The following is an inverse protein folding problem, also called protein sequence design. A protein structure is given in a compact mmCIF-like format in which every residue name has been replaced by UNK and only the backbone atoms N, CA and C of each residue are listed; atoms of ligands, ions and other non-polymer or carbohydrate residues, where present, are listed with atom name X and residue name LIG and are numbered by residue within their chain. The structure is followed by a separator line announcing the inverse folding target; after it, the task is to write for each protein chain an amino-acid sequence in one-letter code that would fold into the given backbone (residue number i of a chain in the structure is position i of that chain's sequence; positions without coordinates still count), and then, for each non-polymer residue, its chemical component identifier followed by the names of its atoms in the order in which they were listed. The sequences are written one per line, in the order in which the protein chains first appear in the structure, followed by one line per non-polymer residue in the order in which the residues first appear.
data_IF_375792447927
#
_entry.id   IF_375792447927
#
_cell.length_a   1.000
_cell.length_b   1.000
_cell.length_c   1.000
_cell.angle_alpha   90.00
_cell.angle_beta   90.00
_cell.angle_gamma   90.00
#
_symmetry.space_group_name_H-M   'P 1'
#
loop_
_entity.id
_entity.type
_entity.pdbx_description
1 polymer ?
#
# COMPACT_ATOMS: atom_id res chain seq x y z
N UNK A 1 6.16 5.64 -1.07
CA UNK A 1 6.88 5.58 -1.92
C UNK A 1 6.58 5.56 -3.32
N UNK A 2 5.86 4.18 -3.64
CA UNK A 2 5.39 3.83 -4.99
C UNK A 2 4.53 4.81 -5.51
N UNK A 3 3.75 5.57 -4.90
CA UNK A 3 2.28 6.38 -5.42
C UNK A 3 2.93 7.51 -5.74
N UNK A 4 4.06 8.18 -4.93
CA UNK A 4 4.99 9.26 -5.10
C UNK A 4 5.40 9.14 -6.27
N UNK A 5 6.81 8.29 -6.51
CA UNK A 5 7.25 8.07 -7.61
C UNK A 5 7.03 7.80 -8.88
N UNK A 6 5.40 7.20 -8.87
CA UNK A 6 4.48 7.11 -10.04
C UNK A 6 4.03 8.47 -10.42
N UNK A 7 4.00 9.38 -9.47
CA UNK A 7 3.21 10.67 -9.28
C UNK A 7 4.74 11.81 -10.18
N UNK A 8 5.70 11.61 -9.80
CA UNK A 8 6.68 12.26 -9.93
C UNK A 8 7.33 11.50 -11.39
N UNK A 9 6.48 10.79 -11.92
CA UNK A 9 6.65 10.21 -13.28
C UNK A 9 5.53 10.78 -14.50
N UNK A 10 4.60 11.40 -13.62
CA UNK A 10 3.56 12.25 -14.03
C UNK A 10 2.43 11.82 -14.63
N UNK A 11 2.35 10.68 -13.90
CA UNK A 11 1.30 9.85 -13.73
C UNK A 11 0.05 10.37 -12.85
N UNK A 12 -1.07 10.12 -12.87
CA UNK A 12 -2.43 10.74 -12.22
C UNK A 12 -2.79 9.84 -11.14
N UNK A 13 -1.88 9.80 -10.18
CA UNK A 13 -2.15 8.62 -8.87
C UNK A 13 -3.62 8.72 -7.66
N UNK A 14 -3.90 8.03 -7.55
CA UNK A 14 -4.83 7.67 -6.57
C UNK A 14 -4.14 6.86 -5.35
N UNK A 15 -4.39 6.88 -3.90
CA UNK A 15 -4.24 5.91 -3.04
C UNK A 15 -5.28 5.61 -2.45
N UNK A 16 -6.22 4.72 -2.04
CA UNK A 16 -7.08 3.80 -1.34
C UNK A 16 -6.28 3.39 -0.14
N UNK A 17 -6.64 3.82 0.99
CA UNK A 17 -6.21 3.32 2.19
C UNK A 17 -6.94 2.39 3.08
N UNK A 18 -7.16 0.97 2.61
CA UNK A 18 -8.18 -0.10 3.44
C UNK A 18 -7.84 -0.87 4.56
N UNK A 19 -6.79 -0.48 5.51
CA UNK A 19 -6.40 -0.90 5.92
C UNK A 19 -7.16 -0.45 7.91
N UNK A 20 -8.43 -0.80 7.58
CA UNK A 20 -9.36 -0.75 8.91
C UNK A 20 -9.07 -1.18 10.38
N UNK A 21 -8.13 -1.35 10.43
CA UNK A 21 -7.36 -1.59 12.38
C UNK A 21 -5.88 -1.12 12.52
N UNK A 22 -5.09 -0.53 11.28
CA UNK A 22 -4.49 0.28 11.53
C UNK A 22 -3.76 1.50 10.16
N UNK A 23 -4.55 2.53 9.75
CA UNK A 23 -4.44 3.29 9.17
C UNK A 23 -3.29 4.03 8.69
N UNK A 24 -1.92 4.08 8.25
CA UNK A 24 -0.90 4.51 8.39
C UNK A 24 -0.58 5.55 7.45
N UNK A 25 -1.59 5.63 6.17
CA UNK A 25 -1.65 6.71 5.56
C UNK A 25 -1.33 7.94 5.26
N UNK A 26 -2.42 8.59 6.16
CA UNK A 26 -2.03 9.55 6.87
C UNK A 26 -1.51 10.16 7.36
N UNK A 27 -1.25 9.39 8.46
CA UNK A 27 0.54 9.67 8.55
C UNK A 27 1.73 9.74 7.94
N UNK A 28 1.75 9.30 6.91
CA UNK A 28 2.81 8.81 5.77
C UNK A 28 2.64 10.22 4.77
N UNK A 29 1.68 10.46 4.96
CA UNK A 29 1.43 11.30 4.29
C UNK A 29 1.27 12.97 4.23
N UNK A 30 1.76 13.21 5.81
CA UNK A 30 1.31 14.30 6.37
C UNK A 30 -0.21 14.76 6.51
N UNK A 31 -1.22 14.21 6.46
CA UNK A 31 -2.13 14.07 6.45
C UNK A 31 -3.38 13.84 7.58
N UNK A 32 -2.70 13.75 8.79
CA UNK A 32 -3.32 13.70 9.98
C UNK A 32 -4.12 14.60 10.32
N UNK A 33 -5.47 13.96 10.97
CA UNK A 33 -6.45 14.75 11.22
C UNK A 33 -6.85 15.71 10.01
N UNK A 34 -6.59 15.63 8.64
CA UNK A 34 -7.34 15.74 7.64
C UNK A 34 -8.66 15.18 7.63
N UNK A 35 -9.69 16.21 7.14
CA UNK A 35 -11.18 15.84 6.89
C UNK A 35 -11.25 15.97 5.30
N UNK A 36 -11.92 14.51 4.46
CA UNK A 36 -12.54 14.97 3.02
C UNK A 36 -13.78 15.77 2.87
N UNK A 37 -13.89 16.61 2.29
CA UNK A 37 -14.78 17.25 2.12
C UNK A 37 -15.93 16.88 0.93
N UNK A 38 -17.21 17.55 0.99
CA UNK A 38 -17.92 16.83 0.40
C UNK A 38 -18.12 17.24 -0.87
N UNK A 39 -17.91 16.97 -2.75
CA UNK A 39 -18.17 18.22 -3.53
C UNK A 39 -18.98 17.56 -4.51
N UNK A 40 -19.65 18.75 -5.18
CA UNK A 40 -21.02 18.36 -6.37
C UNK A 40 -20.10 17.92 -7.75
N UNK A 41 -20.48 17.07 -7.95
CA UNK A 41 -19.87 16.36 -9.42
C UNK A 41 -21.05 15.80 -10.20
N UNK A 42 -21.24 16.43 -11.20
CA UNK A 42 -22.64 16.17 -12.15
C UNK A 42 -23.97 16.16 -11.07
N UNK A 43 -24.50 16.81 -10.45
CA UNK A 43 -25.58 17.11 -9.88
C UNK A 43 -25.35 16.27 -8.39
N UNK A 44 -24.10 15.30 -7.96
CA UNK A 44 -24.05 14.17 -7.19
C UNK A 44 -23.30 14.41 -5.92
N UNK A 45 -23.15 14.65 -4.61
CA UNK A 45 -22.58 14.83 -3.44
C UNK A 45 -21.61 13.84 -3.67
N UNK A 46 -20.00 14.35 -3.86
CA UNK A 46 -19.50 12.95 -3.82
C UNK A 46 -18.32 13.42 -2.75
N UNK A 47 -17.56 12.51 -2.37
CA UNK A 47 -16.26 12.64 -1.63
C UNK A 47 -14.83 13.18 -2.09
N UNK A 48 -14.50 14.34 -1.70
CA UNK A 48 -13.44 15.09 -2.82
C UNK A 48 -12.32 14.30 -1.69
N UNK A 49 -10.72 13.43 -2.39
CA UNK A 49 -10.09 12.67 -1.73
C UNK A 49 -9.02 14.09 -1.54
N UNK A 50 -8.29 13.99 -0.88
CA UNK A 50 -7.47 15.01 -0.42
C UNK A 50 -5.99 14.76 -0.64
N UNK A 51 -5.16 15.78 -1.53
CA UNK A 51 -4.15 15.97 -2.22
C UNK A 51 -2.63 15.97 -1.73
N UNK A 52 -1.56 14.95 -1.39
CA UNK A 52 -0.33 15.96 -0.94
C UNK A 52 0.46 15.17 -1.84
N UNK A 53 1.60 15.95 -2.21
CA UNK A 53 2.63 14.98 -3.01
C UNK A 53 2.71 14.48 -4.54
N UNK A 54 1.23 15.25 -5.30
CA UNK A 54 0.80 14.82 -6.44
C UNK A 54 0.25 13.89 -6.46
N UNK A 55 -0.37 13.08 -5.24
CA UNK A 55 -1.29 12.04 -5.07
C UNK A 55 -2.68 12.25 -4.61
N UNK A 56 -3.42 12.02 -5.09
CA UNK A 56 -4.66 11.86 -4.19
C UNK A 56 -4.92 10.97 -2.87
N UNK A 57 -5.49 11.15 -2.00
CA UNK A 57 -5.73 10.33 -0.78
C UNK A 57 -6.81 9.76 -0.45
N UNK A 58 -7.29 9.04 -0.23
CA UNK A 58 -8.31 8.69 0.79
C UNK A 58 -7.99 7.54 1.69
N UNK A 59 -8.15 7.49 3.04
CA UNK A 59 -7.91 6.47 4.07
C UNK A 59 -9.51 6.68 4.65
N UNK A 60 -9.73 5.22 5.18
CA UNK A 60 -10.41 4.96 6.72
C UNK A 60 -9.92 5.62 7.98
N UNK A 61 -8.95 6.24 7.78
CA UNK A 61 -8.28 6.95 9.12
C UNK A 61 -8.77 8.54 8.92
N UNK A 62 -8.96 9.00 8.09
CA UNK A 62 -10.14 10.25 8.13
C UNK A 62 -10.90 10.48 8.88
N UNK A 63 -11.72 9.10 9.21
CA UNK A 63 -13.08 9.19 9.62
C UNK A 63 -13.02 8.64 11.08
N UNK A 64 -11.96 8.37 11.58
CA UNK A 64 -11.25 7.91 12.97
C UNK A 64 -10.79 8.66 13.76
N UNK A 65 -10.94 9.16 14.62
CA UNK A 65 -9.89 10.03 15.70
C UNK A 65 -8.79 9.16 16.13
N UNK A 66 -7.53 9.91 16.19
CA UNK A 66 -6.45 8.71 16.73
C UNK A 66 -6.63 8.01 17.95
N UNK A 67 -7.20 8.96 18.81
CA UNK A 67 -7.32 8.09 20.36
C UNK A 67 -8.81 7.55 20.52
N UNK A 68 -9.47 7.16 19.72
CA UNK A 68 -11.06 6.58 20.12
C UNK A 68 -10.91 5.14 18.71
N UNK A 69 -10.70 4.36 19.95
CA UNK A 69 -10.96 2.83 19.24
C UNK A 69 -12.01 2.65 18.82
N UNK A 70 -12.46 2.77 17.34
CA UNK A 70 -13.48 2.63 16.43
C UNK A 70 -13.72 0.60 16.30
N UNK A 71 -14.82 0.44 16.71
CA UNK A 71 -14.96 -0.94 16.21
C UNK A 71 -15.43 -1.13 14.91
N UNK A 72 -15.16 -1.24 13.99
CA UNK A 72 -14.95 -1.62 12.35
C UNK A 72 -16.13 -3.15 12.65
N UNK A 73 -16.57 -3.25 12.24
CA UNK A 73 -17.31 -4.44 12.01
C UNK A 73 -17.60 -4.76 10.16
N UNK A 74 -17.22 -6.21 10.16
CA UNK A 74 -16.79 -6.42 8.69
C UNK A 74 -18.12 -5.74 7.61
N UNK A 75 -19.26 -5.34 7.96
CA UNK A 75 -20.11 -4.65 7.05
C UNK A 75 -19.87 -3.58 6.87
N UNK A 76 -20.48 -2.67 8.10
CA UNK A 76 -19.79 -1.28 8.13
C UNK A 76 -18.35 -0.62 7.35
N UNK A 77 -17.69 -1.24 7.42
CA UNK A 77 -16.04 -1.70 7.04
C UNK A 77 -16.09 -1.99 5.34
N UNK A 78 -16.78 -2.51 4.69
CA UNK A 78 -17.07 -3.08 3.49
C UNK A 78 -17.84 -1.54 2.84
N UNK A 79 -18.76 -0.98 3.55
CA UNK A 79 -19.93 -0.39 3.23
C UNK A 79 -18.91 1.03 3.04
N UNK A 80 -18.07 1.61 3.81
CA UNK A 80 -17.55 2.58 3.70
C UNK A 80 -16.17 2.39 2.72
N UNK A 81 -15.42 1.55 2.42
CA UNK A 81 -14.46 1.43 1.57
C UNK A 81 -15.07 1.11 0.04
N UNK A 82 -16.56 0.87 -0.21
CA UNK A 82 -17.58 0.98 -1.12
C UNK A 82 -17.45 2.52 -1.28
N UNK A 83 -17.63 3.25 -0.20
CA UNK A 83 -18.17 5.04 -0.83
C UNK A 83 -16.94 5.58 -0.92
N UNK A 84 -15.89 4.75 -0.20
CA UNK A 84 -14.71 5.65 -0.66
C UNK A 84 -14.20 5.49 -2.29
N UNK A 85 -14.38 4.50 -2.92
CA UNK A 85 -14.15 3.71 -4.25
C UNK A 85 -14.88 4.12 -5.09
N UNK A 86 -16.28 4.11 -5.32
CA UNK A 86 -17.50 4.64 -5.77
C UNK A 86 -18.07 6.25 -5.82
N UNK A 87 -17.91 6.63 -4.65
CA UNK A 87 -19.03 7.95 -4.27
C UNK A 87 -18.14 8.94 -3.91
N UNK A 88 -16.46 8.47 -4.33
CA UNK A 88 -15.16 9.68 -4.42
C UNK A 88 -15.43 10.53 -5.77
N UNK A 89 -14.92 11.72 -5.59
CA UNK A 89 -14.17 12.76 -6.69
C UNK A 89 -12.95 12.19 -7.18
N UNK A 90 -12.86 11.01 -7.73
CA UNK A 90 -11.08 10.30 -7.92
C UNK A 90 -10.88 11.28 -9.12
N UNK A 91 -11.66 11.79 -10.13
CA UNK A 91 -11.79 12.31 -11.66
C UNK A 91 -11.05 10.73 -12.19
N UNK A 92 -10.33 11.53 -13.62
CA UNK A 92 -9.28 10.52 -14.46
C UNK A 92 -8.17 10.75 -13.32
N UNK A 93 -7.68 9.03 -13.05
CA UNK A 93 -6.60 8.56 -12.81
C UNK A 93 -5.95 7.53 -14.01
N UNK A 94 -4.39 7.25 -14.05
CA UNK A 94 -3.94 6.38 -14.71
C UNK A 94 -3.33 5.59 -13.53
N UNK A 95 -3.52 5.33 -12.22
CA UNK A 95 -3.45 4.46 -11.11
C UNK A 95 -4.35 4.66 -10.14
N UNK A 96 -4.61 3.75 -10.00
CA UNK A 96 -5.36 3.83 -7.78
C UNK A 96 -5.02 2.27 -7.40
N UNK A 97 -3.93 3.01 -6.51
CA UNK A 97 -3.10 2.00 -5.43
C UNK A 97 -4.22 1.93 -4.03
N UNK A 98 -4.42 0.33 -4.03
CA UNK A 98 -5.18 -0.10 -3.40
C UNK A 98 -4.49 -1.01 -2.09
N UNK A 99 -4.10 -0.01 -0.85
CA UNK A 99 -3.43 -0.59 0.42
C UNK A 99 -4.67 -1.23 1.22
N UNK A 100 -3.98 -2.96 1.30
CA UNK A 100 -4.85 -4.07 1.86
C UNK A 100 -4.64 -4.02 3.43
N UNK A 101 -5.69 -3.85 4.16
CA UNK A 101 -5.11 -4.80 5.25
C UNK A 101 -4.56 -5.92 5.63
N UNK A 102 -4.23 -6.54 6.56
CA UNK A 102 -2.72 -7.57 6.17
C UNK A 102 -4.06 -8.92 6.49
N UNK A 103 -3.79 -10.21 6.48
CA UNK A 103 -4.26 -11.33 6.07
C UNK A 103 -5.41 -11.25 4.54
N UNK A 104 -6.33 -12.25 4.38
CA UNK A 104 -7.25 -12.59 3.53
C UNK A 104 -8.36 -12.77 3.87
N UNK A 105 -8.98 -12.11 4.94
CA UNK A 105 -10.35 -11.70 5.64
C UNK A 105 -11.97 -10.92 4.49
N UNK A 106 -12.57 -11.40 4.66
CA UNK A 106 -14.30 -10.50 4.03
C UNK A 106 -13.74 -9.46 3.43
N UNK A 107 -12.66 -8.02 4.00
CA UNK A 107 -12.87 -7.35 3.51
C UNK A 107 -11.56 -6.76 2.05
N UNK A 108 -11.02 -8.10 1.88
CA UNK A 108 -9.90 -8.38 1.05
C UNK A 108 -11.27 -9.03 -0.48
N UNK A 109 -11.79 -10.28 0.08
CA UNK A 109 -12.83 -10.74 -0.56
C UNK A 109 -14.09 -9.54 -1.13
N UNK A 110 -14.62 -8.39 -0.41
CA UNK A 110 -15.12 -7.60 -0.85
C UNK A 110 -14.76 -6.44 -2.06
N UNK A 111 -13.49 -6.32 -1.72
CA UNK A 111 -12.51 -5.16 -2.77
C UNK A 111 -12.64 -5.76 -4.01
N UNK A 112 -11.64 -6.88 -4.28
CA UNK A 112 -11.45 -8.06 -5.46
C UNK A 112 -12.72 -8.24 -6.23
N UNK A 113 -14.05 -8.29 -5.51
CA UNK A 113 -15.57 -8.82 -6.52
C UNK A 113 -15.94 -7.58 -6.40
N UNK A 114 -15.32 -6.15 -5.98
CA UNK A 114 -16.11 -5.39 -6.18
C UNK A 114 -15.31 -4.30 -7.82
N UNK A 115 -14.36 -4.76 -7.50
CA UNK A 115 -13.86 -3.67 -8.51
C UNK A 115 -12.64 -4.97 -9.66
N UNK A 116 -12.46 -4.41 -11.12
CA UNK A 116 -11.84 -4.79 -11.85
C UNK A 116 -10.54 -4.58 -11.68
N UNK A 117 -10.10 -5.57 -10.93
CA UNK A 117 -8.11 -5.02 -10.56
C UNK A 117 -7.37 -5.31 -11.59
N UNK A 118 -6.59 -4.56 -11.97
CA UNK A 118 -5.66 -4.79 -13.09
C UNK A 118 -4.40 -6.01 -12.52
N UNK A 119 -4.06 -6.02 -11.46
CA UNK A 119 -3.17 -7.38 -10.38
C UNK A 119 -3.25 -6.56 -8.91
N UNK A 120 -2.54 -7.46 -8.29
CA UNK A 120 -1.94 -7.50 -7.27
C UNK A 120 -0.46 -7.27 -7.00
N UNK A 121 0.45 -6.98 -6.38
CA UNK A 121 1.79 -7.07 -5.63
C UNK A 121 1.73 -7.17 -4.46
N UNK A 122 2.45 -8.00 -4.43
CA UNK A 122 2.44 -8.85 -3.11
C UNK A 122 3.82 -8.34 -1.95
N UNK A 123 3.51 -7.56 -0.87
CA UNK A 123 5.04 -7.87 0.05
C UNK A 123 4.89 -8.68 1.07
N UNK A 124 6.52 -8.79 1.22
CA UNK A 124 6.80 -9.55 2.31
C UNK A 124 8.33 -9.22 3.15
N UNK A 125 8.75 -10.18 4.07
CA UNK A 125 9.75 -9.76 4.29
C UNK A 125 10.20 -11.42 4.80
N UNK A 126 11.49 -11.71 4.71
CA UNK A 126 12.27 -13.29 4.30
C UNK A 126 12.35 -14.23 5.28
N UNK A 127 11.37 -13.80 5.85
CA UNK A 127 11.08 -14.98 7.02
C UNK A 127 9.78 -15.77 6.87
N UNK A 128 9.92 -16.40 7.38
CA UNK A 128 8.83 -18.31 6.91
C UNK A 128 7.59 -17.60 7.66
N UNK A 129 7.26 -16.87 8.74
CA UNK A 129 6.26 -16.32 9.32
C UNK A 129 5.62 -15.21 8.62
N UNK A 130 6.50 -14.69 7.61
CA UNK A 130 5.74 -13.42 6.65
C UNK A 130 5.31 -14.58 5.39
N UNK A 131 5.87 -15.03 5.14
CA UNK A 131 6.12 -15.63 3.89
C UNK A 131 5.01 -17.23 4.06
N UNK A 132 4.54 -17.27 5.07
CA UNK A 132 3.15 -18.05 5.14
C UNK A 132 2.02 -17.35 4.97
N UNK A 133 1.97 -15.69 5.29
CA UNK A 133 0.85 -15.02 5.02
C UNK A 133 0.58 -14.72 3.41
N UNK A 134 1.70 -14.52 3.18
CA UNK A 134 1.77 -13.95 1.57
C UNK A 134 1.63 -15.13 0.92
N UNK A 135 2.11 -16.08 1.07
CA UNK A 135 1.71 -17.50 0.47
C UNK A 135 -0.18 -17.51 0.23
N UNK A 136 -0.09 -17.49 1.65
CA UNK A 136 -2.29 -17.31 1.66
C UNK A 136 -2.45 -16.58 0.67
N UNK A 137 -1.85 -15.06 0.57
CA UNK A 137 -3.05 -13.74 -0.31
C UNK A 137 -2.34 -13.85 -1.86
N UNK A 138 -1.45 -15.06 -1.95
CA UNK A 138 -0.98 -15.66 -3.48
C UNK A 138 -2.28 -16.22 -3.91
N UNK A 139 -2.57 -17.06 -3.19
CA UNK A 139 -3.28 -18.56 -3.31
C UNK A 139 -4.85 -17.79 -3.42
N UNK A 140 -5.18 -16.91 -2.63
CA UNK A 140 -6.83 -16.15 -2.41
C UNK A 140 -6.50 -15.62 -4.20
N UNK A 141 -6.06 -14.57 -4.23
CA UNK A 141 -5.83 -14.07 -5.58
C UNK A 141 -6.02 -14.95 -7.13
N UNK A 142 -5.16 -16.14 -6.64
CA UNK A 142 -5.64 -16.85 -7.77
C UNK A 142 -6.34 -17.96 -7.78
N UNK A 143 -7.19 -17.90 -7.03
CA UNK A 143 -8.55 -18.78 -7.05
C UNK A 143 -9.48 -18.27 -8.04
N UNK A 144 -9.98 -19.12 -9.02
CA UNK A 144 -10.31 -18.98 -10.39
C UNK A 144 -11.89 -18.20 -9.87
N UNK A 145 -12.01 -18.16 -9.06
CA UNK A 145 -13.13 -17.08 -8.15
C UNK A 145 -12.94 -15.65 -8.07
N UNK A 146 -11.70 -15.32 -7.90
CA UNK A 146 -11.01 -13.94 -8.10
C UNK A 146 -10.51 -13.82 -8.95
N UNK A 147 -9.49 -14.60 -9.65
CA UNK A 147 -9.24 -14.58 -11.04
C UNK A 147 -8.23 -13.00 -10.68
N UNK A 148 -7.53 -12.62 -9.93
CA UNK A 148 -6.35 -11.33 -9.98
C UNK A 148 -5.25 -11.90 -10.27
N UNK A 149 -4.40 -11.13 -11.18
CA UNK A 149 -3.00 -11.42 -11.66
C UNK A 149 -2.37 -11.09 -10.15
N UNK A 150 -0.90 -12.08 -9.86
CA UNK A 150 -0.09 -11.39 -8.80
C UNK A 150 1.17 -11.03 -9.85
N UNK A 151 1.43 -9.44 -9.68
CA UNK A 151 2.45 -9.00 -10.90
C UNK A 151 3.57 -8.95 -10.45
N UNK A 152 3.95 -9.69 -9.16
CA UNK A 152 4.84 -10.02 -8.37
C UNK A 152 4.88 -9.62 -6.79
N UNK A 153 6.39 -9.96 -6.11
CA UNK A 153 6.47 -9.79 -5.15
C UNK A 153 7.61 -9.23 -4.79
N UNK A 154 7.48 -8.25 -3.55
CA UNK A 154 8.66 -7.81 -3.12
C UNK A 154 9.05 -7.91 -1.59
N UNK A 155 10.30 -8.21 -1.54
CA UNK A 155 10.98 -8.43 -0.47
C UNK A 155 11.17 -7.28 0.27
N UNK A 156 10.65 -7.03 1.16
CA UNK A 156 11.03 -5.77 1.86
C UNK A 156 11.75 -6.37 3.37
N UNK A 157 12.56 -5.08 4.11
CA UNK A 157 13.33 -5.42 4.75
C UNK A 157 14.77 -6.81 4.88
N UNK A 158 14.59 -6.68 2.98
CA UNK A 158 15.76 -7.62 2.36
C UNK A 158 17.03 -7.88 3.35
N UNK A 159 17.80 -7.00 3.26
CA UNK A 159 18.97 -6.71 4.19
C UNK A 159 19.14 -5.17 4.89
N UNK A 160 19.99 -5.07 5.60
CA UNK A 160 20.58 -3.96 6.31
C UNK A 160 22.22 -3.81 6.39
N UNK A 161 22.44 -2.48 5.82
CA UNK A 161 24.08 -2.47 5.36
C UNK A 161 23.89 -1.02 6.26
N UNK A 162 24.87 -1.11 7.21
CA UNK A 162 25.36 -0.30 8.17
C UNK A 162 26.21 1.03 7.19
N UNK A 163 26.05 2.23 7.69
CA UNK A 163 26.38 3.38 6.81
C UNK A 163 28.20 3.30 6.91
N UNK A 164 28.91 3.22 8.34
CA UNK A 164 30.16 2.56 8.50
C UNK A 164 30.86 1.36 7.58
N UNK A 165 30.20 0.52 7.40
CA UNK A 165 30.08 -1.09 5.94
C UNK A 165 29.37 -1.02 5.21
N UNK A 166 29.26 -0.03 4.33
CA UNK A 166 28.38 -0.05 3.05
C UNK A 166 28.18 -1.13 2.49
N UNK A 167 29.49 -2.01 2.08
CA UNK A 167 29.23 -3.28 1.43
C UNK A 167 28.95 -4.25 2.02
N UNK A 168 28.75 -4.13 3.27
CA UNK A 168 28.53 -5.48 4.26
C UNK A 168 27.13 -5.39 4.19
N UNK A 169 26.68 -6.96 3.92
CA UNK A 169 25.05 -7.13 3.70
C UNK A 169 24.38 -7.91 4.82
N UNK A 170 24.14 -7.60 6.00
CA UNK A 170 23.06 -8.27 7.33
C UNK A 170 21.98 -8.86 6.96
N UNK A 171 21.06 -10.06 7.24
CA UNK A 171 20.36 -10.61 6.53
C UNK A 171 19.27 -10.60 8.18
N UNK A 172 19.01 -9.45 8.40
CA UNK A 172 18.42 -10.15 10.18
C UNK A 172 17.02 -11.04 10.02
N UNK A 173 16.20 -10.69 9.11
CA UNK A 173 15.05 -11.49 8.92
C UNK A 173 14.84 -12.80 8.22
N UNK A 174 16.27 -13.09 7.28
CA UNK A 174 16.41 -14.24 6.63
C UNK A 174 16.88 -13.78 5.10
N UNK A 175 17.25 -14.45 4.26
CA UNK A 175 17.79 -14.10 2.65
C UNK A 175 17.28 -14.82 1.83
N UNK A 176 16.47 -13.82 1.03
CA UNK A 176 16.02 -14.32 -0.80
C UNK A 176 14.44 -15.36 -0.11
N UNK A 177 14.15 -15.00 1.07
CA UNK A 177 12.42 -15.55 1.49
C UNK A 177 11.76 -15.51 0.27
N UNK A 178 11.48 -14.45 -0.34
CA UNK A 178 10.04 -13.94 -1.03
C UNK A 178 10.87 -14.09 -2.48
N UNK A 179 12.42 -14.33 -3.13
CA UNK A 179 12.42 -14.89 -4.25
C UNK A 179 11.93 -16.04 -4.56
N UNK A 180 12.14 -17.18 -3.23
CA UNK A 180 11.93 -18.51 -3.36
C UNK A 180 10.77 -18.74 -3.20
N UNK A 181 9.79 -17.77 -2.41
CA UNK A 181 8.49 -18.10 -3.01
C UNK A 181 7.70 -17.60 -4.12
N UNK A 182 8.23 -16.51 -4.95
CA UNK A 182 8.21 -15.67 -6.22
C UNK A 182 8.35 -17.31 -7.32
N UNK A 183 9.27 -17.78 -6.81
CA UNK A 183 9.79 -19.17 -7.71
C UNK A 183 8.92 -20.09 -7.60
N UNK A 184 8.14 -20.32 -6.32
CA UNK A 184 7.61 -21.67 -5.75
C UNK A 184 5.84 -21.63 -6.20
N UNK A 185 5.95 -20.00 -6.93
CA UNK A 185 4.33 -19.48 -6.87
C UNK A 185 4.08 -19.33 -8.33
N UNK A 186 5.10 -19.50 -9.05
CA UNK A 186 5.59 -18.90 -10.22
C UNK A 186 5.17 -17.32 -10.89
N UNK A 187 4.98 -16.55 -10.18
CA UNK A 187 5.42 -15.31 -9.77
C UNK A 187 6.51 -14.20 -10.01
N UNK A 188 6.49 -13.01 -10.72
CA UNK A 188 7.41 -12.35 -10.55
C UNK A 188 8.18 -12.00 -9.53
N UNK A 189 9.64 -11.82 -9.48
CA UNK A 189 10.15 -11.19 -8.35
C UNK A 189 10.58 -9.92 -8.40
N UNK A 190 10.14 -8.90 -8.01
CA UNK A 190 9.75 -7.35 -8.59
C UNK A 190 11.31 -6.69 -7.67
N UNK A 191 11.79 -7.74 -6.65
CA UNK A 191 13.25 -7.23 -5.98
C UNK A 191 12.73 -6.95 -4.18
N UNK A 192 14.25 -6.61 -4.05
CA UNK A 192 14.59 -6.46 -2.25
C UNK A 192 14.68 -5.05 -2.02
N UNK A 193 13.80 -4.47 -1.13
CA UNK A 193 14.67 -3.13 -0.45
C UNK A 193 14.78 -3.50 0.95
N UNK A 194 16.01 -2.79 0.86
CA UNK A 194 16.61 -2.91 2.19
C UNK A 194 16.05 -2.09 3.42
N UNK A 195 16.37 -2.49 4.38
CA UNK A 195 15.93 -1.96 5.77
C UNK A 195 17.18 -0.24 5.90
N UNK A 196 16.34 0.44 5.85
CA UNK A 196 16.66 1.77 5.82
C UNK A 196 16.68 2.84 6.91
N UNK A 197 17.23 3.39 7.90
CA UNK A 197 16.94 4.00 9.11
C UNK A 197 15.98 5.50 8.68
N UNK A 198 16.36 5.94 7.36
CA UNK A 198 15.98 6.90 6.62
C UNK A 198 15.08 6.59 6.04
N UNK A 199 13.82 5.86 5.38
CA UNK A 199 12.75 5.38 5.12
C UNK A 199 11.75 5.63 6.16
N UNK A 200 12.15 4.53 7.52
CA UNK A 200 11.34 4.23 8.81
C UNK A 200 11.30 6.45 8.92
N UNK A 201 12.41 7.12 9.35
CA UNK A 201 11.90 8.55 9.76
C UNK A 201 11.50 9.32 9.17
N UNK A 202 11.74 9.13 7.42
CA UNK A 202 10.56 9.56 6.52
C UNK A 202 9.25 9.64 6.97
N UNK A 203 9.28 8.48 7.14
CA UNK A 203 7.40 7.69 6.99
C UNK A 203 6.95 8.61 8.46
N UNK A 204 8.04 8.22 9.00
CA UNK A 204 7.03 9.08 10.92
C UNK A 204 7.06 10.85 10.85
N UNK A 205 7.41 11.26 9.68
CA UNK A 205 7.14 12.82 9.82
C UNK A 205 6.42 13.39 8.62
N UNK A 206 5.67 11.87 7.98
CA UNK A 206 4.76 12.31 6.15
C UNK A 206 5.50 12.78 5.34
N UNK A 207 6.47 12.25 5.19
CA UNK A 207 7.18 12.29 4.17
C UNK A 207 8.17 11.46 3.29
N UNK A 208 7.39 11.01 2.35
CA UNK A 208 8.08 9.78 1.57
C UNK A 208 9.46 10.02 1.11
N UNK A 209 9.61 9.02 1.70
CA UNK A 209 11.68 8.80 1.05
C UNK A 209 11.99 9.17 -0.38
N UNK A 210 11.48 8.98 -0.85
CA UNK A 210 11.76 9.10 -2.92
C UNK A 210 11.56 10.51 -2.60
N UNK A 211 11.30 11.45 -2.00
CA UNK A 211 11.12 13.02 -1.76
C UNK A 211 12.74 13.29 -1.34
N UNK A 212 13.51 12.51 -1.26
CA UNK A 212 14.67 12.29 -0.45
C UNK A 212 15.45 13.06 -1.43
N UNK A 213 16.59 14.49 -2.02
CA UNK A 213 16.97 14.45 -3.44
C UNK A 213 18.40 13.96 -2.70
N UNK A 214 18.46 12.90 -4.02
CA UNK A 214 20.12 12.10 -4.24
C UNK A 214 19.86 10.86 -3.25
N UNK A 215 19.22 10.65 -2.17
CA UNK A 215 19.25 8.59 -1.84
C UNK A 215 19.67 7.92 -3.19
N UNK A 216 20.85 7.13 -2.72
CA UNK A 216 20.49 5.81 -3.53
C UNK A 216 19.37 5.04 -3.44
N UNK A 217 18.52 5.36 -2.34
CA UNK A 217 17.00 4.61 -1.80
C UNK A 217 15.68 5.07 -2.81
N UNK A 218 15.55 5.97 -3.82
CA UNK A 218 14.66 6.46 -4.66
C UNK A 218 14.96 5.52 -5.90
N UNK A 219 16.13 5.26 -6.21
CA UNK A 219 16.33 3.95 -7.09
C UNK A 219 15.70 3.05 -6.86
N UNK A 220 15.40 2.62 -5.69
CA UNK A 220 14.94 1.26 -5.41
C UNK A 220 13.07 1.14 -5.97
N UNK A 221 12.95 2.04 -6.02
CA UNK A 221 11.46 2.48 -5.78
C UNK A 221 11.05 2.78 -7.78
N UNK A 222 12.13 2.95 -8.35
CA UNK A 222 12.01 3.56 -9.52
C UNK A 222 11.74 1.91 -11.32
#
# INVERSE_FOLDING_TARGET
NLAVTLANMGCKVGVLDADIYGPSIPTMFDMEGARPMSVQVNGKSKMEPIENYGVKVLSIGFFTKPDQAVVWRGPMAAKALNQMIFDAAWGELDFLLIDLPPGTGDIHLSIVQSLPLTGAVVISTPQNVALADAKKGIAMFQQDSINVPVLGIVENMSYFSPAELPDNKYYIFGKKGAEYLAKDKEVPFLGGLPLVQSIREAADVGRPAVLQDQSSLAAHFD
#
